data_IF_064657717073
#
_entry.id   IF_064657717073
#
_cell.length_a   1.000
_cell.length_b   1.000
_cell.length_c   1.000
_cell.angle_alpha   90.00
_cell.angle_beta   90.00
_cell.angle_gamma   90.00
#
_symmetry.space_group_name_H-M   'P 1'
#
loop_
_entity.id
_entity.type
_entity.pdbx_description
1 polymer ?
#
# COMPACT_ATOMS: atom_id res chain seq x y z
N UNK A 1 10.91 3.25 22.99
CA UNK A 1 9.80 3.63 22.37
C UNK A 1 8.70 2.81 22.11
N UNK A 2 7.49 3.44 22.22
CA UNK A 2 6.36 2.53 21.67
C UNK A 2 6.66 1.86 20.33
N UNK A 3 6.42 0.68 20.38
CA UNK A 3 6.34 -0.13 18.78
C UNK A 3 5.11 1.08 18.13
N UNK A 4 5.28 1.19 16.74
CA UNK A 4 4.36 1.25 15.47
C UNK A 4 3.56 0.43 15.19
N UNK A 5 2.07 0.81 15.18
CA UNK A 5 1.04 -0.07 14.78
C UNK A 5 0.85 -0.40 13.22
N UNK A 6 1.41 -1.95 13.28
CA UNK A 6 1.87 -2.31 11.51
C UNK A 6 0.33 -1.63 10.70
N UNK A 7 -0.86 -1.85 11.23
CA UNK A 7 -2.02 -1.05 10.62
C UNK A 7 -1.75 0.26 9.97
N UNK A 8 -0.64 1.28 10.84
CA UNK A 8 -0.45 2.30 9.92
C UNK A 8 0.43 2.15 9.01
N UNK A 9 1.48 1.50 9.45
CA UNK A 9 2.50 0.78 8.13
C UNK A 9 1.50 0.66 6.87
N UNK A 10 0.39 -0.62 7.24
CA UNK A 10 -0.36 -0.51 6.26
C UNK A 10 -0.81 0.51 5.51
N UNK A 11 -1.50 1.19 6.01
CA UNK A 11 -2.19 2.52 5.20
C UNK A 11 -1.05 3.13 4.83
N UNK A 12 0.08 3.51 5.23
CA UNK A 12 1.18 4.12 4.44
C UNK A 12 1.39 3.76 3.22
N UNK A 13 1.81 2.37 3.10
CA UNK A 13 1.98 1.62 1.57
C UNK A 13 1.80 1.72 0.71
N UNK A 14 0.41 2.36 0.75
CA UNK A 14 -0.45 2.50 -0.52
C UNK A 14 -0.02 4.21 -1.30
N UNK A 15 0.73 4.65 -0.42
CA UNK A 15 0.71 6.23 -1.09
C UNK A 15 1.94 6.19 -1.18
N UNK A 16 3.16 4.91 -1.14
CA UNK A 16 4.75 5.27 -1.76
C UNK A 16 3.63 4.49 -2.93
N UNK A 17 3.57 3.53 -3.32
CA UNK A 17 2.94 2.97 -4.54
C UNK A 17 1.99 3.77 -5.40
N UNK A 18 1.10 4.80 -5.21
CA UNK A 18 0.43 5.54 -5.74
C UNK A 18 1.70 7.15 -6.64
N UNK A 19 2.53 6.93 -5.29
CA UNK A 19 3.64 8.37 -5.57
C UNK A 19 4.45 7.36 -6.64
N UNK A 20 4.94 6.26 -6.83
CA UNK A 20 6.63 5.49 -7.43
C UNK A 20 5.58 5.36 -8.83
N UNK A 21 4.21 4.69 -9.07
CA UNK A 21 3.66 4.83 -10.25
C UNK A 21 3.34 5.87 -10.92
N UNK A 22 3.61 7.33 -10.54
CA UNK A 22 3.51 8.55 -10.86
C UNK A 22 2.02 8.66 -11.04
N UNK A 23 0.89 7.96 -10.66
CA UNK A 23 -0.04 7.87 -10.87
C UNK A 23 -0.62 9.39 -10.05
N UNK A 24 -0.48 9.77 -8.50
CA UNK A 24 -0.52 11.01 -8.21
C UNK A 24 -1.38 11.47 -7.75
N UNK A 25 -3.32 11.37 -8.52
CA UNK A 25 -4.58 11.16 -9.03
C UNK A 25 -4.85 10.57 -7.59
N UNK A 26 -5.63 11.42 -7.07
CA UNK A 26 -6.14 11.15 -5.91
C UNK A 26 -5.38 11.40 -4.40
N UNK A 27 -4.07 11.94 -4.55
CA UNK A 27 -3.38 12.20 -3.31
C UNK A 27 -3.34 14.16 -3.56
N UNK A 28 -4.03 14.59 -2.38
CA UNK A 28 -3.15 15.78 -2.12
C UNK A 28 -2.55 16.23 -1.75
N UNK A 29 -1.82 17.66 -2.70
CA UNK A 29 -0.37 18.38 -2.78
C UNK A 29 0.43 18.24 -1.66
N UNK A 30 -0.28 18.07 -0.17
CA UNK A 30 0.82 17.89 1.07
C UNK A 30 0.94 16.50 1.28
N UNK A 31 0.19 15.39 0.95
CA UNK A 31 0.50 14.24 1.47
C UNK A 31 1.26 14.01 0.41
N UNK A 32 1.50 14.50 -0.93
CA UNK A 32 2.40 14.14 -2.12
C UNK A 32 3.44 14.38 -1.17
N UNK A 33 4.05 15.66 -0.91
CA UNK A 33 5.03 16.58 -0.31
C UNK A 33 5.52 15.63 0.73
N UNK A 34 4.64 14.98 1.69
CA UNK A 34 5.36 14.41 2.76
C UNK A 34 5.75 12.87 2.01
N UNK A 35 5.11 12.15 1.56
CA UNK A 35 4.98 10.95 0.77
C UNK A 35 6.59 10.94 -0.43
N UNK A 36 6.60 12.21 -0.76
CA UNK A 36 8.12 12.55 -1.76
C UNK A 36 8.97 12.77 -0.07
N UNK A 37 9.10 13.38 0.69
CA UNK A 37 9.90 13.27 1.86
C UNK A 37 10.03 12.10 2.65
N UNK A 38 9.25 10.83 2.57
CA UNK A 38 9.44 9.79 3.01
C UNK A 38 10.11 8.63 1.70
N UNK A 39 10.09 9.13 0.82
CA UNK A 39 10.53 7.92 -0.65
C UNK A 39 11.89 8.21 -0.36
N UNK A 40 12.08 9.98 -0.19
CA UNK A 40 14.08 10.14 -0.38
C UNK A 40 14.66 10.28 1.06
N UNK A 41 13.63 10.13 2.16
CA UNK A 41 14.53 9.34 3.24
C UNK A 41 14.05 7.59 3.14
N UNK A 42 13.80 6.88 2.54
CA UNK A 42 13.63 5.80 2.31
C UNK A 42 15.58 5.34 1.28
N UNK A 43 15.23 6.20 0.15
CA UNK A 43 16.28 6.00 -0.70
C UNK A 43 17.32 6.45 -0.02
N UNK A 44 17.69 7.37 0.85
CA UNK A 44 18.68 7.56 1.93
C UNK A 44 18.95 6.17 2.62
N UNK A 45 18.42 5.77 3.17
CA UNK A 45 18.83 4.32 3.72
C UNK A 45 19.72 3.47 3.45
N UNK A 46 20.68 2.30 4.14
CA UNK A 46 21.20 1.38 2.83
C UNK A 46 20.79 0.45 2.53
N UNK A 47 21.27 0.09 1.17
CA UNK A 47 20.08 -0.81 0.32
C UNK A 47 19.40 -1.49 0.96
N UNK A 48 19.95 -2.00 2.38
CA UNK A 48 19.44 -3.57 2.81
C UNK A 48 18.59 -3.28 3.64
N UNK A 49 18.21 -2.14 4.13
CA UNK A 49 16.98 -1.85 5.02
C UNK A 49 15.51 -1.73 4.85
N UNK A 50 15.33 -1.60 3.38
CA UNK A 50 14.05 -1.72 2.68
C UNK A 50 14.26 -2.00 1.51
N UNK A 51 14.58 -3.50 1.02
CA UNK A 51 14.87 -4.19 -0.31
C UNK A 51 13.49 -4.25 -0.95
N UNK A 52 12.20 -4.33 -0.52
CA UNK A 52 10.78 -4.76 -0.95
C UNK A 52 10.40 -3.13 -1.51
N UNK A 53 11.16 -1.72 -0.74
CA UNK A 53 10.62 -1.11 -1.07
C UNK A 53 11.20 0.00 -1.92
N UNK A 54 12.97 -0.78 -2.30
CA UNK A 54 13.79 0.04 -3.00
C UNK A 54 13.62 -0.30 -4.48
N UNK A 55 13.11 -1.76 -4.61
CA UNK A 55 12.97 -2.29 -5.95
C UNK A 55 12.08 -1.73 -6.45
N UNK A 56 11.02 -0.91 -6.34
CA UNK A 56 10.31 -0.16 -6.38
C UNK A 56 10.10 0.32 -7.82
N UNK A 57 11.54 1.58 -8.07
CA UNK A 57 12.01 2.08 -9.20
C UNK A 57 12.68 0.75 -10.21
N UNK A 58 12.36 -0.27 -10.21
CA UNK A 58 12.59 -1.10 -11.31
C UNK A 58 11.64 -2.08 -11.85
N UNK A 59 10.65 -2.29 -11.19
CA UNK A 59 9.34 -2.81 -11.62
C UNK A 59 8.37 -2.47 -11.07
N UNK A 60 7.25 -2.23 -11.49
CA UNK A 60 5.95 -1.53 -10.61
C UNK A 60 5.53 -2.05 -9.17
N UNK A 61 5.51 -0.96 -8.29
CA UNK A 61 6.10 -1.20 -7.02
C UNK A 61 4.68 -1.42 -5.64
N UNK A 62 4.82 -2.75 -5.05
CA UNK A 62 5.53 -3.94 -5.22
C UNK A 62 4.95 -5.11 -5.73
N UNK A 63 5.31 -5.68 -6.01
CA UNK A 63 4.66 -7.04 -6.67
C UNK A 63 4.84 -7.97 -4.92
N UNK A 64 5.37 -7.62 -3.86
CA UNK A 64 5.13 -8.14 -2.89
C UNK A 64 4.74 -6.98 -1.07
N UNK A 65 3.29 -6.76 -1.15
CA UNK A 65 2.86 -5.65 -0.18
C UNK A 65 3.26 -6.56 1.18
N UNK A 66 3.57 -7.72 1.74
CA UNK A 66 2.84 -8.34 2.37
C UNK A 66 4.50 -7.73 3.08
N UNK A 67 5.80 -8.61 2.23
CA UNK A 67 7.13 -8.19 2.54
C UNK A 67 7.44 -6.83 2.81
N UNK A 68 6.79 -5.71 2.23
CA UNK A 68 6.88 -4.28 2.18
C UNK A 68 6.52 -3.63 3.22
N UNK A 69 5.03 -4.23 3.80
CA UNK A 69 4.71 -3.54 5.41
C UNK A 69 5.65 -4.11 6.39
N UNK A 70 6.02 -5.50 6.67
CA UNK A 70 7.16 -6.05 7.63
C UNK A 70 8.28 -5.02 7.53
N UNK A 71 8.70 -4.94 6.00
CA UNK A 71 10.15 -4.14 6.51
C UNK A 71 10.01 -2.98 6.88
N UNK A 72 8.83 -2.24 6.27
CA UNK A 72 8.74 -0.84 6.91
C UNK A 72 8.65 -0.48 8.30
N UNK A 73 7.68 -1.99 9.06
CA UNK A 73 7.50 -1.59 10.65
C UNK A 73 8.74 -2.10 11.11
N UNK A 74 9.16 -3.20 10.97
CA UNK A 74 10.68 -3.27 11.42
C UNK A 74 11.82 -2.19 11.07
N UNK A 75 11.92 -1.46 10.37
CA UNK A 75 12.53 -0.19 10.09
C UNK A 75 11.94 0.66 10.88
N UNK A 76 10.74 1.14 10.98
CA UNK A 76 10.07 2.21 11.79
C UNK A 76 10.30 2.00 13.31
N UNK A 77 10.41 0.52 13.37
CA UNK A 77 10.84 0.20 15.14
C UNK A 77 12.39 0.20 15.29
N UNK A 78 12.83 0.26 14.69
CA UNK A 78 13.96 0.95 15.17
C UNK A 78 14.70 2.19 14.79
N UNK A 79 14.38 3.34 14.13
CA UNK A 79 14.58 4.06 13.33
C UNK A 79 13.30 5.09 13.94
N UNK A 80 13.38 6.21 14.55
CA UNK A 80 12.41 7.44 14.74
C UNK A 80 12.32 7.96 13.71
N UNK A 81 13.27 8.15 12.58
CA UNK A 81 13.16 9.03 11.50
C UNK A 81 12.23 8.48 10.81
N UNK A 82 12.32 6.89 10.59
CA UNK A 82 11.02 6.44 9.43
C UNK A 82 9.35 6.49 10.03
N UNK A 83 9.63 5.71 10.99
CA UNK A 83 8.34 5.87 12.04
C UNK A 83 7.57 7.20 11.94
N UNK A 84 8.59 8.47 11.95
CA UNK A 84 7.98 10.04 11.87
C UNK A 84 7.21 10.06 10.45
N UNK A 85 8.00 9.31 9.72
CA UNK A 85 7.70 9.73 8.51
C UNK A 85 6.52 9.12 7.88
N UNK A 86 6.07 7.84 8.51
CA UNK A 86 5.36 6.80 8.55
C UNK A 86 3.86 7.83 8.91
N UNK A 87 4.14 8.01 9.90
CA UNK A 87 3.20 9.02 11.05
C UNK A 87 2.35 10.00 9.75
N UNK A 88 3.65 10.69 9.99
CA UNK A 88 3.29 12.35 8.97
C UNK A 88 2.28 12.44 7.63
N UNK A 89 3.00 10.98 7.21
CA UNK A 89 2.05 10.52 5.59
C UNK A 89 0.68 10.57 5.60
N UNK A 90 1.04 9.30 6.85
CA UNK A 90 -0.77 8.75 7.38
C UNK A 90 -2.07 10.56 7.70
N UNK A 91 -0.94 10.85 8.48
CA UNK A 91 -1.76 12.03 9.14
C UNK A 91 -2.23 13.04 8.18
N UNK A 92 -1.54 13.59 7.51
CA UNK A 92 -1.50 14.51 6.60
C UNK A 92 -2.48 13.96 4.90
N UNK A 93 -2.37 12.97 4.98
CA UNK A 93 -3.65 11.95 4.59
C UNK A 93 -5.06 11.99 4.40
N UNK A 94 -4.84 11.93 6.35
CA UNK A 94 -6.09 12.06 6.93
C UNK A 94 -7.01 13.48 6.73
N UNK A 95 -5.75 14.31 6.50
CA UNK A 95 -6.46 15.64 6.39
C UNK A 95 -7.46 16.00 5.38
N UNK A 96 -6.14 15.57 3.69
CA UNK A 96 -6.53 16.09 2.57
C UNK A 96 -7.41 14.57 1.46
N UNK A 97 -7.48 13.56 2.11
CA UNK A 97 -7.98 12.20 1.55
C UNK A 97 -8.50 11.41 2.73
N UNK A 98 -9.58 12.36 3.06
CA UNK A 98 -9.84 11.86 4.71
C UNK A 98 -11.18 10.09 4.09
N UNK A 99 -11.55 10.11 3.48
CA UNK A 99 -12.26 8.99 2.63
C UNK A 99 -11.67 7.80 1.89
N UNK A 100 -10.48 8.10 1.74
CA UNK A 100 -9.23 7.16 0.76
C UNK A 100 -9.05 6.54 2.53
N UNK A 101 -8.25 7.65 3.15
CA UNK A 101 -7.71 6.80 4.79
C UNK A 101 -8.69 5.68 4.95
N UNK A 102 -10.15 6.39 5.70
CA UNK A 102 -11.10 5.86 6.17
C UNK A 102 -11.20 4.58 5.61
N UNK A 103 -11.07 3.96 4.34
CA UNK A 103 -11.50 2.95 3.81
C UNK A 103 -10.42 1.94 4.27
N UNK A 104 -8.95 2.63 4.04
CA UNK A 104 -8.10 1.71 4.21
C UNK A 104 -8.04 1.37 5.67
N UNK A 105 -8.28 2.23 6.50
CA UNK A 105 -8.73 1.88 7.87
C UNK A 105 -9.40 0.60 8.36
N UNK A 106 -10.93 1.37 7.69
CA UNK A 106 -11.96 0.04 7.49
C UNK A 106 -11.36 -1.04 7.56
N UNK A 107 -10.75 -1.51 6.13
CA UNK A 107 -10.14 -2.60 5.58
C UNK A 107 -9.29 -3.15 6.78
N UNK A 108 -8.04 -2.69 7.16
CA UNK A 108 -7.13 -3.21 7.94
C UNK A 108 -8.24 -3.32 8.96
N UNK A 109 -9.22 -2.60 9.98
CA UNK A 109 -9.76 -3.55 11.00
C UNK A 109 -10.97 -4.70 10.81
N UNK A 110 -11.57 -4.81 9.87
CA UNK A 110 -11.66 -5.70 9.48
C UNK A 110 -10.91 -7.66 9.52
N UNK A 111 -9.74 -7.81 10.03
CA UNK A 111 -8.90 -8.27 10.06
C UNK A 111 -8.30 -7.81 11.56
N UNK A 112 -8.77 -6.71 12.38
CA UNK A 112 -8.16 -6.64 14.00
C UNK A 112 -8.03 -8.14 14.40
N UNK A 113 -9.08 -8.72 14.46
CA UNK A 113 -9.97 -9.43 15.38
C UNK A 113 -9.53 -11.24 14.83
N UNK A 114 -8.63 -10.93 13.53
CA UNK A 114 -8.31 -12.42 13.63
C UNK A 114 -6.46 -12.25 13.59
N UNK A 115 -5.78 -10.85 13.90
CA UNK A 115 -4.73 -10.36 14.57
C UNK A 115 -4.09 -10.00 13.14
N UNK A 116 -3.52 -8.55 13.17
CA UNK A 116 -3.19 -7.92 11.74
C UNK A 116 -1.64 -8.42 12.08
N UNK A 117 -1.60 -9.22 10.57
CA UNK A 117 -0.40 -9.63 9.90
C UNK A 117 -0.31 -8.84 8.57
N UNK A 118 0.80 -8.76 8.11
CA UNK A 118 1.05 -8.19 7.05
C UNK A 118 0.49 -8.89 6.00
N UNK A 119 0.70 -10.72 5.96
CA UNK A 119 -0.03 -11.28 5.22
C UNK A 119 -1.23 -11.44 4.63
N UNK A 120 -2.25 -11.03 5.99
CA UNK A 120 -3.27 -10.72 5.85
C UNK A 120 -4.02 -9.56 5.72
N UNK A 121 -3.12 -8.50 5.45
CA UNK A 121 -3.45 -7.29 4.77
C UNK A 121 -2.95 -7.17 3.60
N UNK A 122 -2.24 -7.84 2.86
CA UNK A 122 -1.92 -8.31 1.24
C UNK A 122 -2.81 -9.11 0.53
N UNK A 123 -3.70 -9.82 1.34
CA UNK A 123 -5.08 -11.29 0.86
C UNK A 123 -5.91 -9.50 0.88
N UNK A 124 -6.08 -8.89 1.78
CA UNK A 124 -7.18 -7.95 1.95
C UNK A 124 -7.12 -6.73 0.42
N UNK A 125 -6.05 -6.71 0.13
CA UNK A 125 -5.53 -5.31 -1.05
C UNK A 125 -5.92 -6.28 -2.10
N UNK A 126 -5.24 -7.34 -1.63
CA UNK A 126 -5.01 -7.94 -3.90
C UNK A 126 -6.30 -8.23 -3.70
N UNK A 127 -7.55 -8.82 -2.70
CA UNK A 127 -9.12 -8.88 -2.89
C UNK A 127 -9.70 -7.54 -3.50
N UNK A 128 -9.32 -6.66 -3.23
CA UNK A 128 -9.85 -5.66 -3.15
C UNK A 128 -9.18 -4.87 -5.21
N UNK A 129 -7.95 -4.87 -5.65
CA UNK A 129 -7.66 -5.00 -6.59
C UNK A 129 -8.40 -5.89 -7.57
N UNK A 130 -8.80 -7.27 -7.19
CA UNK A 130 -9.38 -7.98 -7.99
C UNK A 130 -10.98 -7.78 -8.50
N UNK A 131 -10.90 -7.07 -7.23
CA UNK A 131 -12.93 -6.51 -7.48
C UNK A 131 -13.29 -5.25 -7.58
N UNK A 132 -11.90 -4.38 -8.25
CA UNK A 132 -11.80 -3.09 -8.17
C UNK A 132 -11.98 -2.03 -7.53
N UNK A 133 -12.31 -2.65 -6.52
CA UNK A 133 -12.27 -1.62 -4.91
C UNK A 133 -11.43 -0.78 -4.58
N UNK A 134 -10.25 -1.26 -4.78
CA UNK A 134 -8.80 -0.33 -4.95
C UNK A 134 -9.19 1.19 -5.26
N UNK A 135 -10.13 1.77 -5.20
CA UNK A 135 -10.38 3.37 -5.83
C UNK A 135 -9.58 3.84 -4.75
N UNK A 136 -8.70 4.85 -5.27
CA UNK A 136 -8.16 5.90 -4.94
C UNK A 136 -8.78 7.36 -6.23
N UNK A 137 -10.16 6.94 -6.37
CA UNK A 137 -10.77 7.94 -7.26
C UNK A 137 -11.91 7.82 -7.14
N UNK A 138 -12.20 8.88 -6.43
CA UNK A 138 -13.52 9.10 -6.66
C UNK A 138 -13.50 10.62 -7.55
N UNK A 139 -14.19 9.62 -8.74
CA UNK A 139 -13.80 10.09 -9.94
C UNK A 139 -14.31 9.42 -11.80
N UNK A 140 -14.72 7.90 -11.37
CA UNK A 140 -15.24 7.56 -13.11
C UNK A 140 -15.84 6.61 -12.70
N UNK A 141 -16.90 6.21 -12.74
CA UNK A 141 -17.75 4.48 -13.33
C UNK A 141 -16.75 4.14 -14.11
N UNK A 142 -16.64 3.10 -14.18
CA UNK A 142 -15.67 2.37 -15.56
C UNK A 142 -17.16 2.02 -16.19
N UNK A 143 -17.75 3.01 -16.92
CA UNK A 143 -18.61 2.44 -17.99
C UNK A 143 -17.78 0.90 -19.10
N UNK A 144 -17.99 -0.09 -18.77
CA UNK A 144 -17.61 -1.29 -19.55
C UNK A 144 -16.82 -1.45 -20.07
N UNK A 145 -15.92 -2.29 -19.82
CA UNK A 145 -15.30 -3.79 -20.57
C UNK A 145 -14.37 -4.94 -19.91
N UNK A 146 -14.95 -5.72 -20.14
CA UNK A 146 -14.15 -6.95 -18.88
C UNK A 146 -14.95 -7.99 -18.21
N UNK A 147 -15.84 -8.79 -19.34
CA UNK A 147 -16.14 -9.69 -19.38
C UNK A 147 -15.16 -10.87 -18.81
N UNK A 148 -15.20 -11.29 -17.67
CA UNK A 148 -15.21 -12.14 -17.09
C UNK A 148 -15.38 -13.51 -17.70
N UNK A 149 -14.70 -14.09 -18.67
CA UNK A 149 -15.43 -15.53 -19.21
C UNK A 149 -14.75 -16.09 -18.56
N UNK A 150 -14.78 -17.26 -17.89
CA UNK A 150 -13.93 -18.16 -16.69
C UNK A 150 -13.23 -19.33 -18.36
N UNK A 151 -12.60 -18.51 -19.27
CA UNK A 151 -11.98 -20.32 -19.91
C UNK A 151 -10.73 -20.54 -18.95
N UNK A 152 -11.44 -21.53 -17.89
CA UNK A 152 -10.72 -22.41 -17.86
C UNK A 152 -10.23 -23.33 -18.49
N UNK A 153 -8.95 -23.58 -19.22
CA UNK A 153 -8.54 -24.57 -20.01
C UNK A 153 -7.37 -24.88 -19.33
N UNK A 154 -8.34 -26.92 -18.80
CA UNK A 154 -7.99 -27.81 -18.18
C UNK A 154 -7.67 -28.76 -19.22
N UNK A 155 -6.57 -28.84 -19.51
CA UNK A 155 -5.83 -29.89 -20.86
C UNK A 155 -5.64 -31.32 -20.36
N UNK A 156 -6.15 -31.75 -21.37
CA UNK A 156 -5.46 -33.31 -20.79
C UNK A 156 -6.80 -34.65 -21.12
N UNK A 157 -7.14 -35.24 -21.67
CA UNK A 157 -6.40 -36.39 -22.72
C UNK A 157 -7.16 -37.25 -23.26
N UNK A 158 -6.27 -37.44 -24.76
CA UNK A 158 -6.19 -38.60 -25.69
C UNK A 158 -7.34 -39.86 -25.22
N UNK A 159 -7.80 -40.63 -26.34
CA UNK A 159 -7.74 -40.73 -27.35
C UNK A 159 -9.37 -40.88 -28.53
#
# INVERSE_FOLDING_TARGET
MEPIEIGLVAIAVPFLTKYVEKTGEGLGEKTLEQVDKFWQLIQRKPVETLPALKSAEAEAFPVDFERAIEELEVAANKDPEVKQAVIDVVEVAKQESSEYVKNLESEVNKIKHQGITAEKINTLFEAQTISGKFIGNSGESIGDTGVFENNTIYGGVKI
#
